data_IF_307669224902
#
_entry.id   IF_307669224902
#
_cell.length_a   1.000
_cell.length_b   1.000
_cell.length_c   1.000
_cell.angle_alpha   90.00
_cell.angle_beta   90.00
_cell.angle_gamma   90.00
#
_symmetry.space_group_name_H-M   'P 1'
#
loop_
_entity.id
_entity.type
_entity.pdbx_description
1 polymer ?
#
# COMPACT_ATOMS: atom_id res chain seq x y z
N UNK A 1 45.20 -19.17 35.62
CA UNK A 1 44.64 -19.03 34.36
C UNK A 1 44.20 -20.27 33.69
N UNK A 2 43.09 -19.94 33.98
CA UNK A 2 42.08 -21.38 33.40
C UNK A 2 41.55 -21.34 31.83
N UNK A 3 42.04 -22.78 31.48
CA UNK A 3 42.07 -23.19 30.46
C UNK A 3 40.96 -23.25 29.86
N UNK A 4 40.59 -23.07 28.21
CA UNK A 4 39.26 -23.44 27.96
C UNK A 4 39.51 -24.87 27.10
N UNK A 5 38.78 -26.06 27.25
CA UNK A 5 39.04 -27.33 26.59
C UNK A 5 37.50 -27.22 26.02
N UNK A 6 37.51 -27.52 24.52
CA UNK A 6 36.35 -27.33 23.67
C UNK A 6 36.11 -29.05 23.14
N UNK A 7 35.92 -29.89 23.98
CA UNK A 7 35.48 -31.51 23.83
C UNK A 7 34.05 -32.16 24.13
N UNK A 8 33.21 -31.38 23.64
CA UNK A 8 31.65 -31.99 23.71
C UNK A 8 30.57 -31.44 22.96
N UNK A 9 30.55 -32.04 21.97
CA UNK A 9 29.10 -32.31 21.51
C UNK A 9 29.29 -32.96 20.09
N UNK A 10 29.52 -34.17 20.14
CA UNK A 10 29.18 -35.12 18.62
C UNK A 10 27.89 -35.61 18.99
N UNK A 11 27.06 -35.53 18.15
CA UNK A 11 25.50 -36.36 18.12
C UNK A 11 24.06 -35.36 17.81
N UNK A 12 24.21 -34.36 17.26
CA UNK A 12 22.70 -34.27 16.60
C UNK A 12 22.52 -34.38 15.06
N UNK A 13 22.01 -35.44 14.60
CA UNK A 13 21.55 -35.99 13.41
C UNK A 13 20.24 -35.19 12.84
N UNK A 14 20.75 -34.19 12.05
CA UNK A 14 19.62 -34.06 11.18
C UNK A 14 18.89 -34.67 10.39
N UNK A 15 17.96 -35.95 10.69
CA UNK A 15 17.26 -36.34 9.71
C UNK A 15 15.86 -35.90 10.31
N UNK A 16 14.76 -35.21 8.91
CA UNK A 16 13.27 -35.11 9.25
C UNK A 16 12.83 -35.77 8.15
N UNK A 17 11.80 -37.03 8.45
CA UNK A 17 11.26 -37.85 7.79
C UNK A 17 10.09 -36.82 6.98
N UNK A 18 10.24 -36.87 5.42
CA UNK A 18 8.94 -36.32 4.88
C UNK A 18 8.17 -37.55 4.11
N UNK A 19 6.82 -37.42 5.14
CA UNK A 19 5.47 -38.25 5.04
C UNK A 19 5.17 -37.20 3.64
N UNK A 20 5.10 -38.55 2.67
CA UNK A 20 4.10 -38.15 0.93
C UNK A 20 3.10 -38.83 1.41
N UNK A 21 2.45 -37.86 1.76
CA UNK A 21 0.62 -38.23 2.09
C UNK A 21 0.22 -37.59 0.49
N UNK A 22 -0.34 -38.83 -0.16
CA UNK A 22 -0.58 -38.48 -1.71
C UNK A 22 -2.21 -37.70 -1.32
N UNK A 23 -2.25 -36.19 -1.77
CA UNK A 23 -4.11 -36.17 -1.59
C UNK A 23 -4.76 -36.11 -2.94
N UNK A 24 -5.66 -37.08 -2.47
CA UNK A 24 -6.81 -37.57 -3.74
C UNK A 24 -7.65 -36.19 -3.75
N UNK A 25 -7.82 -35.91 -4.96
CA UNK A 25 -8.68 -34.44 -5.46
C UNK A 25 -10.39 -34.87 -5.02
N UNK A 26 -10.44 -34.38 -3.98
CA UNK A 26 -12.22 -34.17 -3.77
C UNK A 26 -12.48 -33.01 -3.92
N UNK A 27 -13.56 -32.85 -5.21
CA UNK A 27 -13.75 -31.09 -5.43
C UNK A 27 -15.54 -31.44 -4.39
N UNK A 28 -14.72 -30.54 -3.62
CA UNK A 28 -15.90 -28.99 -2.46
C UNK A 28 -16.01 -27.99 -2.83
N UNK A 29 -17.03 -27.44 -3.20
CA UNK A 29 -17.43 -26.46 -3.54
C UNK A 29 -17.56 -25.33 -2.36
N UNK A 30 -16.33 -24.97 -1.18
CA UNK A 30 -16.37 -23.90 -0.49
C UNK A 30 -15.18 -23.37 -0.01
N UNK A 31 -14.33 -23.00 -1.14
CA UNK A 31 -13.12 -22.05 -1.12
C UNK A 31 -13.12 -20.70 0.34
N UNK A 32 -13.42 -21.57 1.53
CA UNK A 32 -12.64 -20.91 2.94
C UNK A 32 -11.30 -21.13 2.57
N UNK A 33 -10.50 -21.44 1.58
CA UNK A 33 -8.66 -21.16 1.67
C UNK A 33 -8.26 -19.81 2.43
N UNK A 34 -8.01 -19.88 3.70
CA UNK A 34 -7.76 -18.80 4.85
C UNK A 34 -6.02 -18.56 4.08
N UNK A 35 -6.07 -17.00 3.40
CA UNK A 35 -4.46 -16.82 3.29
C UNK A 35 -3.93 -15.56 4.06
N UNK A 36 -3.46 -16.24 4.74
CA UNK A 36 -2.83 -15.59 5.90
C UNK A 36 -3.92 -15.18 7.09
N UNK A 37 -3.45 -14.16 7.50
CA UNK A 37 -3.72 -13.20 9.13
C UNK A 37 -4.83 -12.82 8.97
N UNK A 38 -5.32 -12.89 7.60
CA UNK A 38 -7.15 -12.52 7.79
C UNK A 38 -8.03 -12.94 8.75
N UNK A 39 -7.72 -14.65 9.39
CA UNK A 39 -8.64 -14.91 10.59
C UNK A 39 -8.08 -15.64 11.44
N UNK A 40 -6.10 -15.02 11.67
CA UNK A 40 -5.60 -16.10 12.70
C UNK A 40 -5.97 -15.59 14.02
N UNK A 41 -7.57 -15.13 14.32
CA UNK A 41 -7.34 -14.58 15.57
C UNK A 41 -8.98 -14.15 15.81
N UNK A 42 -9.68 -15.07 15.13
CA UNK A 42 -11.02 -14.45 15.14
C UNK A 42 -12.23 -15.13 15.98
N UNK A 43 -12.25 -14.70 17.24
CA UNK A 43 -13.67 -16.13 18.17
C UNK A 43 -14.35 -16.53 17.21
N UNK A 44 -15.16 -17.96 17.51
CA UNK A 44 -15.98 -18.94 17.41
C UNK A 44 -16.91 -17.75 17.49
N UNK A 45 -17.85 -17.65 15.65
CA UNK A 45 -18.93 -17.50 16.04
C UNK A 45 -19.09 -15.44 15.34
N UNK A 46 -17.62 -14.96 15.51
CA UNK A 46 -17.67 -14.03 14.45
C UNK A 46 -17.05 -13.59 13.42
N UNK A 47 -17.08 -12.56 12.70
CA UNK A 47 -16.52 -12.59 11.36
C UNK A 47 -15.47 -11.49 11.69
N UNK A 48 -14.15 -11.66 11.02
CA UNK A 48 -13.19 -10.56 10.09
C UNK A 48 -13.65 -9.81 9.68
N UNK A 49 -13.67 -8.65 9.84
CA UNK A 49 -14.00 -7.59 8.80
C UNK A 49 -12.89 -7.51 7.38
N UNK A 50 -13.47 -7.25 6.01
CA UNK A 50 -12.36 -7.51 5.09
C UNK A 50 -12.79 -5.80 4.42
N UNK A 51 -12.12 -5.46 3.56
CA UNK A 51 -12.65 -4.44 2.83
C UNK A 51 -13.60 -4.49 2.10
N UNK A 52 -13.72 -5.22 1.94
CA UNK A 52 -15.18 -5.34 1.01
C UNK A 52 -16.52 -5.21 1.89
N UNK A 53 -16.39 -4.96 2.95
CA UNK A 53 -17.41 -4.64 4.46
C UNK A 53 -17.68 -3.40 4.67
N UNK A 54 -16.30 -2.73 4.70
CA UNK A 54 -16.04 -1.62 4.61
C UNK A 54 -17.00 -0.08 3.46
N UNK A 55 -17.73 0.85 4.53
CA UNK A 55 -18.17 1.31 3.36
C UNK A 55 -18.23 2.94 3.86
N UNK A 56 -18.64 3.56 2.77
CA UNK A 56 -18.21 5.47 3.64
C UNK A 56 -19.66 5.73 4.73
N UNK A 57 -19.73 6.66 5.54
CA UNK A 57 -20.27 7.02 6.43
C UNK A 57 -21.18 7.86 5.46
N UNK A 58 -20.83 8.58 5.10
CA UNK A 58 -21.92 9.45 3.80
C UNK A 58 -21.29 8.96 2.74
N UNK A 59 -22.45 9.29 1.61
CA UNK A 59 -21.87 9.28 0.27
C UNK A 59 -20.99 10.38 -0.34
N UNK A 60 -19.73 9.77 -0.87
CA UNK A 60 -18.76 10.18 -2.02
C UNK A 60 -19.66 11.14 -2.38
N UNK A 61 -19.02 12.65 -2.29
CA UNK A 61 -18.92 14.28 -3.03
C UNK A 61 -18.47 13.60 -4.48
N UNK A 62 -17.33 13.18 -4.80
CA UNK A 62 -16.92 12.68 -6.28
C UNK A 62 -17.15 10.77 -6.34
N UNK A 63 -18.16 10.64 -7.52
CA UNK A 63 -17.92 9.62 -7.99
C UNK A 63 -17.71 9.62 -9.71
N UNK A 64 -16.74 10.38 -9.87
CA UNK A 64 -16.57 9.83 -11.05
C UNK A 64 -15.62 8.68 -11.38
N UNK A 65 -15.89 7.73 -12.61
CA UNK A 65 -14.70 7.17 -13.07
C UNK A 65 -13.21 7.84 -13.14
N UNK A 66 -12.04 6.83 -13.43
CA UNK A 66 -11.05 7.64 -13.02
C UNK A 66 -10.72 7.30 -14.35
N UNK A 67 -10.01 9.04 -14.84
CA UNK A 67 -9.92 9.68 -16.55
C UNK A 67 -8.35 8.79 -16.93
N UNK A 68 -7.67 8.08 -15.96
CA UNK A 68 -6.58 7.22 -16.35
C UNK A 68 -5.99 6.69 -14.91
N UNK A 69 -5.04 5.29 -14.90
CA UNK A 69 -4.38 4.38 -14.09
C UNK A 69 -3.19 5.18 -14.05
N UNK A 70 -2.80 5.10 -12.56
CA UNK A 70 -0.97 4.92 -12.78
C UNK A 70 -1.18 3.57 -11.83
N UNK A 71 -0.02 2.58 -12.09
CA UNK A 71 0.41 1.89 -11.95
C UNK A 71 1.65 2.28 -10.73
N UNK A 72 1.74 0.89 -9.44
CA UNK A 72 2.41 1.34 -8.07
C UNK A 72 2.99 0.24 -8.34
N UNK A 73 3.95 -0.27 -8.62
CA UNK A 73 4.78 -1.55 -8.22
C UNK A 73 5.80 -1.47 -6.93
N UNK A 74 5.22 -2.49 -5.95
CA UNK A 74 6.03 -2.52 -4.61
C UNK A 74 6.62 -3.53 -4.63
N UNK A 75 7.80 -3.42 -4.90
CA UNK A 75 8.98 -4.32 -4.69
C UNK A 75 9.63 -4.29 -3.62
N UNK A 76 10.44 -5.46 -3.15
CA UNK A 76 11.44 -5.86 -2.22
C UNK A 76 12.13 -7.06 -1.86
N UNK A 77 13.04 -7.29 -1.74
CA UNK A 77 14.33 -8.27 -1.59
C UNK A 77 14.77 -8.44 0.26
N UNK A 78 14.30 -9.34 0.85
CA UNK A 78 14.58 -9.79 2.44
C UNK A 78 15.87 -9.90 2.66
N UNK A 79 16.77 -10.44 2.10
CA UNK A 79 18.19 -10.51 1.89
C UNK A 79 19.12 -9.32 2.33
N UNK A 80 19.02 -8.60 1.27
CA UNK A 80 19.33 -7.19 1.25
C UNK A 80 18.57 -6.28 1.61
N UNK A 81 17.83 -6.44 2.26
CA UNK A 81 16.83 -5.24 2.67
C UNK A 81 16.33 -4.02 2.12
N UNK A 82 15.91 -4.22 0.73
CA UNK A 82 16.37 -3.76 -0.30
C UNK A 82 14.05 -3.17 -0.41
N UNK A 83 13.76 -2.04 -0.11
CA UNK A 83 12.51 -1.75 -0.83
C UNK A 83 12.29 0.11 -1.58
N UNK A 84 11.21 -0.83 -2.59
CA UNK A 84 11.28 0.33 -3.28
C UNK A 84 9.79 0.22 -4.32
N UNK A 85 9.74 1.84 -4.66
CA UNK A 85 8.33 1.80 -5.99
C UNK A 85 8.93 1.79 -6.91
N UNK A 86 8.04 1.24 -7.66
CA UNK A 86 8.35 1.05 -9.48
C UNK A 86 9.85 0.67 -9.71
N UNK A 87 10.36 0.19 -8.96
CA UNK A 87 11.66 -0.67 -8.80
C UNK A 87 12.69 0.27 -8.48
N UNK A 88 12.94 1.68 -8.00
CA UNK A 88 13.79 2.13 -7.82
C UNK A 88 13.51 2.48 -5.90
N UNK A 89 14.64 2.98 -5.29
CA UNK A 89 14.45 3.98 -4.17
C UNK A 89 13.76 5.38 -4.40
N UNK A 90 13.30 6.02 -3.57
CA UNK A 90 13.54 7.05 -3.37
C UNK A 90 14.26 8.77 -4.24
N UNK A 91 15.85 8.62 -3.76
CA UNK A 91 16.74 9.30 -4.86
C UNK A 91 16.74 9.15 -5.83
N UNK A 92 15.98 7.97 -6.68
CA UNK A 92 16.34 7.79 -8.00
C UNK A 92 14.69 7.72 -8.78
N UNK A 93 14.17 7.40 -7.74
CA UNK A 93 12.55 7.68 -8.14
C UNK A 93 12.15 9.13 -9.08
N UNK A 94 11.23 8.65 -10.08
CA UNK A 94 10.23 9.77 -10.81
C UNK A 94 9.64 9.94 -10.08
N UNK A 95 8.87 11.52 -9.64
CA UNK A 95 7.86 11.48 -9.18
C UNK A 95 6.82 11.22 -10.06
N UNK A 96 5.53 11.02 -9.35
CA UNK A 96 4.17 10.69 -10.13
C UNK A 96 3.71 11.87 -10.09
N UNK A 97 3.29 12.41 -11.47
CA UNK A 97 2.71 13.77 -12.06
C UNK A 97 1.24 13.68 -11.83
N UNK A 98 0.18 14.55 -11.04
CA UNK A 98 -1.14 14.33 -11.87
C UNK A 98 -1.77 15.96 -11.99
N UNK A 99 -2.47 15.99 -12.31
CA UNK A 99 -2.71 17.48 -12.61
C UNK A 99 -3.90 17.90 -11.72
N UNK A 100 -4.50 19.28 -11.33
CA UNK A 100 -4.88 18.94 -10.30
C UNK A 100 -6.64 19.28 -10.75
N UNK A 101 -7.51 18.95 -10.22
CA UNK A 101 -8.62 18.33 -10.27
C UNK A 101 -8.88 16.58 -10.75
N UNK A 102 -7.69 16.39 -11.13
CA UNK A 102 -7.66 15.14 -11.93
C UNK A 102 -8.13 13.59 -11.30
N UNK A 103 -8.97 12.74 -11.90
CA UNK A 103 -9.29 11.93 -11.03
C UNK A 103 -8.98 10.47 -11.29
N UNK A 104 -8.08 9.88 -10.50
CA UNK A 104 -6.61 8.82 -11.57
C UNK A 104 -7.13 7.78 -10.64
N UNK A 105 -6.72 6.25 -11.65
CA UNK A 105 -6.91 5.50 -10.59
C UNK A 105 -5.16 4.93 -10.11
N UNK A 106 -5.27 4.90 -8.87
CA UNK A 106 -3.87 4.61 -8.19
C UNK A 106 -4.21 2.81 -8.07
N UNK A 107 -3.34 2.15 -8.76
CA UNK A 107 -3.07 0.53 -8.85
C UNK A 107 -1.79 -0.09 -7.93
N UNK A 108 -2.07 -0.05 -6.93
CA UNK A 108 -0.84 -0.85 -6.27
C UNK A 108 -0.61 -2.21 -6.26
N UNK A 109 -0.10 -2.57 -6.54
CA UNK A 109 0.79 -3.88 -7.09
C UNK A 109 1.93 -4.30 -6.28
N UNK A 110 1.57 -5.19 -5.55
CA UNK A 110 2.35 -5.87 -4.46
C UNK A 110 3.37 -7.20 -5.48
N UNK A 111 4.41 -6.99 -5.15
CA UNK A 111 5.32 -8.29 -6.17
C UNK A 111 6.10 -8.77 -5.18
N UNK A 112 6.13 -8.34 -3.86
CA UNK A 112 7.12 -8.72 -2.63
C UNK A 112 6.29 -9.85 -2.21
N UNK A 113 6.69 -10.34 -1.15
CA UNK A 113 6.23 -11.25 0.18
C UNK A 113 5.90 -11.22 1.47
N UNK A 114 6.12 -9.21 1.50
CA UNK A 114 5.30 -9.03 2.76
C UNK A 114 4.46 -7.72 2.37
N UNK A 115 3.48 -7.40 3.09
CA UNK A 115 2.54 -6.34 2.88
C UNK A 115 2.76 -5.49 3.32
N UNK A 116 2.38 -4.59 2.62
CA UNK A 116 2.92 -2.68 2.32
C UNK A 116 1.60 -1.82 2.78
N UNK A 117 1.58 -1.21 3.54
CA UNK A 117 0.89 -0.35 4.04
C UNK A 117 1.11 0.90 3.37
N UNK A 118 0.31 1.43 2.19
CA UNK A 118 0.59 2.62 1.25
C UNK A 118 0.13 3.66 1.72
N UNK A 119 0.72 4.81 2.17
CA UNK A 119 0.48 5.69 2.55
C UNK A 119 0.24 7.11 1.98
N UNK A 120 -0.34 7.88 1.73
CA UNK A 120 -0.92 9.08 1.16
C UNK A 120 -0.80 10.16 1.97
N UNK A 121 -0.14 11.13 1.71
CA UNK A 121 -0.18 12.71 2.34
C UNK A 121 -1.14 13.89 1.44
N UNK A 122 -1.82 14.48 2.54
CA UNK A 122 -2.50 15.74 1.91
C UNK A 122 -3.81 15.16 1.55
N UNK A 123 -4.32 14.15 0.79
CA UNK A 123 -5.07 13.53 0.14
C UNK A 123 -6.17 12.34 0.50
N UNK A 124 -7.54 11.97 1.15
CA UNK A 124 -7.54 10.21 0.57
C UNK A 124 -7.58 9.68 -0.60
N UNK A 125 -7.20 8.62 -0.22
CA UNK A 125 -7.88 7.81 -1.71
C UNK A 125 -9.22 6.71 -1.13
N UNK A 126 -10.04 6.76 -2.11
CA UNK A 126 -11.43 5.82 -2.28
C UNK A 126 -10.94 4.16 -2.49
N UNK A 127 -10.88 3.60 -1.54
CA UNK A 127 -10.97 2.54 -1.80
C UNK A 127 -11.72 1.49 -2.79
N UNK A 128 -11.82 0.60 -3.87
CA UNK A 128 -12.61 0.52 -4.73
C UNK A 128 -12.74 -1.31 -4.10
N UNK A 129 -13.27 -0.83 -3.16
CA UNK A 129 -13.27 -2.58 -2.37
C UNK A 129 -15.46 -3.24 -2.80
N UNK A 130 -15.52 -3.29 -4.06
CA UNK A 130 -16.65 -3.35 -4.80
C UNK A 130 -18.11 -2.83 -4.33
N UNK A 131 -18.06 -1.45 -3.21
CA UNK A 131 -19.12 -0.83 -3.09
C UNK A 131 -19.68 0.18 -4.80
N UNK A 132 -20.46 0.26 -4.76
CA UNK A 132 -21.03 1.73 -5.44
C UNK A 132 -20.05 2.73 -5.23
N UNK A 133 -19.69 3.18 -5.85
CA UNK A 133 -19.01 4.64 -6.34
C UNK A 133 -19.39 5.62 -4.99
N UNK A 134 -21.09 5.61 -4.74
CA UNK A 134 -20.75 7.02 -3.69
C UNK A 134 -21.25 6.10 -2.20
N UNK A 135 -20.31 5.22 -2.00
CA UNK A 135 -20.32 4.13 -1.13
C UNK A 135 -18.77 3.71 -0.51
N UNK A 136 -18.03 4.35 -1.95
CA UNK A 136 -16.69 4.00 -1.21
C UNK A 136 -16.35 4.62 -0.60
N UNK A 137 -15.35 3.80 0.78
CA UNK A 137 -14.49 4.51 1.96
C UNK A 137 -13.42 4.80 1.71
N UNK A 138 -13.20 6.17 2.10
CA UNK A 138 -11.98 7.10 2.02
C UNK A 138 -10.71 6.37 3.27
N UNK A 139 -9.85 6.42 2.80
CA UNK A 139 -8.55 5.55 3.51
C UNK A 139 -7.29 6.82 3.20
N UNK A 140 -6.45 6.96 3.92
CA UNK A 140 -5.17 7.60 4.11
C UNK A 140 -4.16 6.91 3.80
N UNK A 141 -4.28 5.35 4.27
CA UNK A 141 -3.52 4.36 4.24
C UNK A 141 -4.16 3.05 3.79
N UNK A 142 -3.42 2.21 3.04
CA UNK A 142 -4.36 1.04 2.15
C UNK A 142 -2.81 0.07 2.14
N UNK A 143 -3.79 -1.22 3.03
CA UNK A 143 -2.69 -1.88 3.52
C UNK A 143 -2.70 -3.06 1.71
N UNK A 144 -1.91 -3.10 0.99
CA UNK A 144 -1.33 -3.83 0.16
C UNK A 144 -0.92 -5.83 0.31
N UNK A 145 -1.74 -6.51 0.55
CA UNK A 145 -0.85 -7.77 1.06
C UNK A 145 -0.09 -8.60 -0.31
N UNK A 146 0.67 -9.22 0.17
CA UNK A 146 1.94 -10.11 -0.85
C UNK A 146 1.05 -10.75 -1.70
N UNK A 147 2.05 -10.54 -3.04
CA UNK A 147 1.15 -10.61 -4.50
C UNK A 147 -0.10 -10.52 -4.93
N UNK A 148 -0.57 -9.28 -4.02
CA UNK A 148 -1.92 -8.96 -4.18
C UNK A 148 -2.15 -7.38 -4.92
N UNK A 149 -3.07 -7.06 -5.64
CA UNK A 149 -3.63 -5.84 -6.35
C UNK A 149 -4.61 -4.92 -5.34
N UNK A 150 -4.25 -3.84 -5.11
CA UNK A 150 -5.27 -2.97 -4.49
C UNK A 150 -5.03 -1.87 -5.38
N UNK A 151 -6.90 -1.08 -5.71
CA UNK A 151 -6.80 0.06 -6.65
C UNK A 151 -7.94 0.45 -5.70
N UNK A 152 -7.06 2.03 -5.98
CA UNK A 152 -8.06 3.28 -5.40
C UNK A 152 -8.30 4.55 -5.82
N UNK A 153 -9.30 5.12 -6.02
CA UNK A 153 -9.72 6.37 -6.91
C UNK A 153 -9.24 7.38 -5.70
N UNK A 154 -8.25 8.17 -6.89
CA UNK A 154 -8.17 9.48 -6.06
C UNK A 154 -8.57 11.02 -6.78
N UNK A 155 -8.79 11.81 -5.60
CA UNK A 155 -9.47 13.07 -6.65
C UNK A 155 -8.07 13.86 -6.37
N UNK A 156 -7.15 14.72 -7.44
CA UNK A 156 -6.31 15.34 -6.87
C UNK A 156 -6.72 16.86 -6.84
N UNK A 157 -7.28 17.34 -5.37
CA UNK A 157 -7.84 18.30 -5.00
C UNK A 157 -6.74 19.17 -4.46
N UNK A 158 -5.51 18.90 -4.17
CA UNK A 158 -4.57 19.51 -3.37
C UNK A 158 -3.29 19.85 -3.93
N UNK A 159 -2.97 21.01 -4.32
CA UNK A 159 -2.13 21.43 -5.06
C UNK A 159 -0.75 21.14 -4.28
N UNK A 160 0.79 20.60 -4.74
CA UNK A 160 1.91 20.38 -4.04
C UNK A 160 2.32 19.47 -4.31
N UNK A 161 3.54 18.81 -3.46
CA UNK A 161 4.12 17.85 -3.30
C UNK A 161 3.83 17.19 -2.21
N UNK A 162 3.18 15.51 -2.43
CA UNK A 162 3.08 14.74 -1.31
C UNK A 162 3.36 13.87 -1.18
N UNK A 163 4.04 12.89 0.01
CA UNK A 163 4.56 11.90 0.03
C UNK A 163 3.28 10.83 -0.25
N UNK A 164 4.02 9.86 -0.88
CA UNK A 164 3.33 8.80 -0.84
C UNK A 164 4.27 7.71 -0.94
N UNK A 165 4.04 6.84 0.54
CA UNK A 165 5.42 5.55 1.07
C UNK A 165 4.69 4.66 1.59
N UNK A 166 5.71 3.51 2.15
CA UNK A 166 4.91 2.44 2.74
C UNK A 166 4.77 3.05 4.11
N UNK A 167 4.06 3.03 5.11
CA UNK A 167 4.21 3.16 6.66
C UNK A 167 4.80 2.06 7.32
N UNK A 168 5.10 0.83 6.65
CA UNK A 168 6.22 0.60 7.25
C UNK A 168 7.73 1.15 7.54
N UNK A 169 7.79 1.79 8.75
CA UNK A 169 9.02 2.83 9.10
C UNK A 169 10.28 2.05 8.42
N UNK A 170 10.87 1.01 8.68
CA UNK A 170 12.00 0.57 8.03
C UNK A 170 11.83 -0.02 6.58
N UNK A 171 11.18 0.30 5.91
CA UNK A 171 10.67 0.19 4.65
C UNK A 171 10.91 1.54 3.81
N UNK A 172 10.06 2.45 4.39
CA UNK A 172 10.44 3.78 4.03
C UNK A 172 11.53 4.60 3.93
N UNK A 173 12.18 4.53 5.43
CA UNK A 173 13.88 4.99 5.70
C UNK A 173 14.79 3.83 4.47
N UNK A 174 14.58 2.89 4.00
CA UNK A 174 15.36 2.26 3.37
C UNK A 174 15.02 2.57 1.81
N UNK A 175 14.25 3.01 1.58
CA UNK A 175 13.78 3.96 0.38
C UNK A 175 12.65 3.46 -0.77
N UNK A 176 10.87 3.02 0.21
CA UNK A 176 10.25 2.90 -0.21
C UNK A 176 9.60 4.03 0.31
N UNK A 177 9.50 5.01 -0.69
CA UNK A 177 9.14 6.00 -0.82
C UNK A 177 9.00 6.78 -2.21
N UNK A 178 7.73 7.52 -2.48
CA UNK A 178 8.28 8.61 -3.32
C UNK A 178 7.30 10.07 -3.39
N UNK A 179 7.37 10.77 -4.29
CA UNK A 179 6.42 11.68 -4.61
C UNK A 179 4.82 11.98 -5.54
N UNK A 180 4.12 12.24 -4.91
CA UNK A 180 2.81 12.81 -5.65
C UNK A 180 3.15 14.04 -6.15
N UNK A 181 3.57 14.74 -7.32
CA UNK A 181 3.26 15.97 -7.46
C UNK A 181 1.37 16.50 -8.49
N UNK A 182 1.28 17.29 -7.42
CA UNK A 182 -0.70 17.86 -7.88
C UNK A 182 0.09 19.39 -8.60
N UNK A 183 0.08 19.39 -9.67
CA UNK A 183 -0.19 20.52 -10.14
C UNK A 183 -0.96 21.40 -11.35
N UNK A 184 -1.07 22.80 -11.30
CA UNK A 184 -1.82 22.98 -12.45
C UNK A 184 -1.30 22.96 -13.81
N UNK A 185 -2.07 22.92 -15.00
CA UNK A 185 -1.28 22.99 -16.20
C UNK A 185 -2.61 23.55 -17.11
N UNK A 186 -1.73 24.73 -16.81
CA UNK A 186 -2.17 26.06 -17.94
C UNK A 186 -2.12 24.99 -19.59
N UNK A 187 -3.46 25.71 -20.34
CA UNK A 187 -2.84 25.14 -21.65
C UNK A 187 -2.54 26.00 -22.58
N UNK A 188 -1.19 25.94 -22.55
CA UNK A 188 0.22 27.22 -22.95
C UNK A 188 0.54 26.88 -22.50
N UNK A 189 2.01 25.93 -23.34
CA UNK A 189 3.59 26.26 -22.60
C UNK A 189 3.99 25.92 -21.48
N UNK A 190 4.44 24.74 -21.35
CA UNK A 190 4.93 23.85 -20.28
C UNK A 190 6.13 24.32 -19.59
N UNK A 191 6.11 24.89 -18.96
CA UNK A 191 7.24 25.30 -17.64
C UNK A 191 6.83 24.96 -16.28
N UNK A 192 7.37 23.79 -16.18
CA UNK A 192 7.40 23.67 -14.54
C UNK A 192 7.43 25.08 -13.42
N UNK A 193 6.34 25.38 -12.71
CA UNK A 193 6.83 26.18 -11.47
C UNK A 193 5.67 25.86 -10.66
N UNK A 194 5.15 24.89 -10.01
CA UNK A 194 4.33 24.43 -8.79
C UNK A 194 4.88 26.02 -7.94
N UNK A 195 3.43 26.87 -7.57
CA UNK A 195 3.90 27.99 -6.09
C UNK A 195 3.66 27.23 -5.03
N UNK A 196 4.45 27.44 -4.03
CA UNK A 196 4.90 27.15 -2.80
C UNK A 196 3.83 27.52 -2.21
N UNK A 197 3.16 26.63 -1.00
CA UNK A 197 1.80 26.80 -0.61
C UNK A 197 1.60 27.83 0.16
N UNK A 198 0.92 28.75 -0.41
CA UNK A 198 0.38 29.66 0.13
C UNK A 198 -0.56 29.45 1.64
N UNK A 199 0.08 30.36 2.35
CA UNK A 199 -0.46 29.88 3.87
C UNK A 199 -1.50 30.86 3.95
N UNK A 200 -2.98 30.72 3.70
CA UNK A 200 -4.04 31.13 3.72
C UNK A 200 -3.58 31.77 5.33
N UNK A 201 -4.36 33.55 5.81
CA UNK A 201 -4.36 34.57 7.43
C UNK A 201 -4.48 33.83 7.97
N UNK A 202 -5.72 32.00 8.07
CA UNK A 202 -6.06 31.47 8.76
C UNK A 202 -5.19 30.26 9.72
N UNK A 203 -4.06 30.30 9.07
CA UNK A 203 -3.43 29.25 9.24
C UNK A 203 -3.89 27.43 9.54
N UNK A 204 -4.63 27.13 9.38
CA UNK A 204 -5.57 25.80 8.96
C UNK A 204 -5.67 25.03 7.58
N UNK A 205 -4.42 24.33 7.32
CA UNK A 205 -4.82 23.46 6.83
C UNK A 205 -5.46 22.60 6.98
N UNK A 206 -6.97 22.20 6.42
CA UNK A 206 -8.30 21.34 7.34
C UNK A 206 -7.76 19.57 7.12
N UNK A 207 -6.99 19.14 6.42
CA UNK A 207 -5.63 18.15 6.00
C UNK A 207 -4.67 18.19 7.13
N UNK A 208 -4.27 19.04 7.78
CA UNK A 208 -3.02 19.02 8.47
C UNK A 208 -3.04 18.63 10.04
N UNK A 209 -4.25 17.96 10.11
CA UNK A 209 -4.42 17.37 11.67
C UNK A 209 -4.37 16.09 11.84
N UNK A 210 -2.93 15.09 11.50
CA UNK A 210 -3.13 14.08 11.48
C UNK A 210 -1.15 13.47 11.55
#
# INVERSE_FOLDING_TARGET
GMDHDMSSMKGMDHDMPMNSATVKAASDKNDNTVFGWANASTPEGNKALQYSDLQSLDPQKDTRAAEREIEIRLGGNMERYIWTINGKKFNEADPLVVKYGERIRLKFVNDSMMAHPMHLHGMFMQLENGQDPSNMPNKHTVIVPPGKTITTLLTADELGEWAIHCHLLYHMSAGMMNKLIVAQVEDGNSTKTVPQSQVNEKGVNPHANH
#
